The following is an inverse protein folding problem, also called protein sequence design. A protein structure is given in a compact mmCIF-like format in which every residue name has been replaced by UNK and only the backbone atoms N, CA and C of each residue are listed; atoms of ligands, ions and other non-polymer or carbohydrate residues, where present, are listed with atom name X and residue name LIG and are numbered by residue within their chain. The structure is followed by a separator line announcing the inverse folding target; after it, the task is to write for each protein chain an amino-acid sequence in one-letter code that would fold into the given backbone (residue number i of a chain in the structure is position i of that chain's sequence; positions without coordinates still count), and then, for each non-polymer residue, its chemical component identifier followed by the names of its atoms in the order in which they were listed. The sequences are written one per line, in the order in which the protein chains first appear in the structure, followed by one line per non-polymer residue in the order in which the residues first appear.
data_IF_446689065322
#
_entry.id   IF_446689065322
#
_cell.length_a   1.000
_cell.length_b   1.000
_cell.length_c   1.000
_cell.angle_alpha   90.00
_cell.angle_beta   90.00
_cell.angle_gamma   90.00
#
_symmetry.space_group_name_H-M   'P 1'
#
loop_
_entity.id
_entity.type
_entity.pdbx_description
1 polymer ?
#
# COMPACT_ATOMS: atom_id res chain seq x y z
N UNK A 1 -7.18 21.90 4.27
CA UNK A 1 -5.96 21.34 5.05
C UNK A 1 -4.72 21.37 4.26
N UNK A 2 -3.75 21.78 4.56
CA UNK A 2 -2.62 22.22 3.83
C UNK A 2 -2.24 20.64 3.13
N UNK A 3 -2.30 20.51 2.30
CA UNK A 3 -1.45 19.62 0.99
C UNK A 3 -0.21 20.73 0.35
N UNK A 4 0.66 19.90 1.57
CA UNK A 4 2.00 20.69 1.34
C UNK A 4 2.92 19.82 0.10
N UNK A 5 2.40 20.92 -1.37
CA UNK A 5 3.25 20.77 -2.41
C UNK A 5 4.55 21.58 -2.29
N UNK A 6 5.28 21.33 -1.75
CA UNK A 6 6.84 21.41 -1.72
C UNK A 6 7.54 21.06 -2.82
N UNK A 7 7.39 21.86 -4.02
CA UNK A 7 7.73 21.26 -5.23
C UNK A 7 8.54 19.99 -5.24
N UNK A 8 9.67 19.53 -4.49
CA UNK A 8 10.73 18.24 -4.62
C UNK A 8 10.03 17.28 -3.57
N UNK A 9 9.27 17.25 -2.76
CA UNK A 9 8.66 16.11 -1.46
C UNK A 9 7.03 16.28 -1.47
N UNK A 10 6.55 14.96 -1.93
CA UNK A 10 5.12 14.79 -2.33
C UNK A 10 4.87 13.97 -0.89
N UNK A 11 3.91 13.91 -0.10
CA UNK A 11 3.36 13.30 1.09
C UNK A 11 2.16 12.61 0.52
N UNK A 12 1.94 11.65 0.58
CA UNK A 12 0.67 10.55 0.22
C UNK A 12 0.24 9.81 1.30
N UNK A 13 -1.24 10.56 1.83
CA UNK A 13 -1.66 9.64 3.26
C UNK A 13 -2.35 8.96 2.65
N UNK A 14 -2.89 7.59 2.87
CA UNK A 14 -4.01 6.75 2.22
C UNK A 14 -4.82 7.12 3.13
N UNK A 15 -6.08 7.27 3.63
CA UNK A 15 -6.68 7.32 4.76
C UNK A 15 -7.80 6.38 4.76
N UNK A 16 -8.74 6.08 3.49
CA UNK A 16 -9.34 4.66 3.26
C UNK A 16 -8.98 4.16 1.49
N UNK A 17 -9.46 3.06 1.18
CA UNK A 17 -10.17 2.65 -0.19
C UNK A 17 -11.52 2.53 0.09
N UNK A 18 -12.51 2.82 -0.51
CA UNK A 18 -13.58 2.27 -1.23
C UNK A 18 -13.52 0.92 -2.09
N UNK A 19 -14.28 0.46 -1.62
CA UNK A 19 -14.44 -1.24 -2.66
C UNK A 19 -13.37 -1.22 -3.91
N UNK A 20 -12.61 -2.35 -3.37
CA UNK A 20 -11.16 -2.73 -4.52
C UNK A 20 -11.07 -4.38 -4.01
N UNK A 21 -11.11 -5.03 -5.51
CA UNK A 21 -10.45 -5.88 -5.41
C UNK A 21 -8.95 -5.89 -6.11
N UNK A 22 -8.21 -6.55 -5.03
CA UNK A 22 -6.37 -6.94 -5.29
C UNK A 22 -6.06 -8.28 -5.78
N UNK A 23 -5.33 -8.58 -6.72
CA UNK A 23 -4.48 -9.79 -7.30
C UNK A 23 -3.34 -10.40 -6.65
N UNK A 24 -2.38 -9.36 -6.21
CA UNK A 24 -1.43 -9.43 -6.01
C UNK A 24 -1.20 -8.34 -4.50
N UNK A 25 -0.58 -9.42 -3.63
CA UNK A 25 0.11 -8.37 -2.13
C UNK A 25 0.99 -9.14 -1.46
N UNK A 26 2.61 -8.46 -1.49
CA UNK A 26 3.47 -8.38 -0.94
C UNK A 26 3.31 -7.88 0.60
N UNK A 27 3.46 -8.73 1.50
CA UNK A 27 3.12 -8.37 3.04
C UNK A 27 4.56 -8.98 3.54
N UNK A 28 5.23 -7.97 4.50
CA UNK A 28 6.05 -8.19 5.91
C UNK A 28 5.71 -9.30 6.74
N UNK A 29 6.47 -10.86 6.61
CA UNK A 29 6.16 -11.19 7.63
C UNK A 29 6.33 -11.06 9.22
N UNK A 30 5.33 -11.47 10.65
CA UNK A 30 5.95 -10.53 11.19
C UNK A 30 6.82 -11.27 11.89
N UNK A 31 6.94 -12.90 12.10
CA UNK A 31 7.97 -13.87 12.59
C UNK A 31 9.39 -13.74 12.07
N UNK A 32 9.71 -13.20 10.98
CA UNK A 32 11.12 -13.08 10.47
C UNK A 32 11.26 -11.26 10.06
N UNK A 33 12.30 -11.42 10.70
CA UNK A 33 12.65 -9.97 9.94
C UNK A 33 13.23 -10.22 8.79
N UNK A 34 12.89 -9.31 8.00
CA UNK A 34 12.92 -9.29 6.48
C UNK A 34 12.94 -10.17 5.89
N UNK A 35 11.94 -10.75 6.35
CA UNK A 35 11.33 -12.02 4.83
C UNK A 35 9.53 -11.27 4.45
N UNK A 36 9.42 -11.40 3.43
CA UNK A 36 7.77 -11.11 2.97
C UNK A 36 7.18 -12.10 2.20
N UNK A 37 5.82 -12.39 2.30
CA UNK A 37 5.13 -13.34 2.25
C UNK A 37 3.85 -12.85 0.71
N UNK A 38 4.14 -13.37 -0.31
CA UNK A 38 3.39 -12.74 -1.15
C UNK A 38 1.94 -13.84 -1.37
N UNK A 39 0.89 -12.59 -1.65
CA UNK A 39 -0.44 -13.80 -1.60
C UNK A 39 -0.80 -13.55 -2.96
N UNK A 40 -0.96 -14.14 -3.51
CA UNK A 40 -2.07 -14.51 -5.70
C UNK A 40 -3.36 -14.96 -5.39
N UNK A 41 -4.08 -14.07 -5.97
CA UNK A 41 -5.50 -14.91 -5.60
C UNK A 41 -5.94 -13.29 -5.82
N UNK A 42 -7.71 -13.71 -5.82
CA UNK A 42 -8.87 -12.39 -6.01
C UNK A 42 -9.10 -12.24 -4.30
N UNK A 43 -8.47 -10.60 -3.85
CA UNK A 43 -9.07 -10.28 -2.67
C UNK A 43 -9.38 -9.11 -2.75
N UNK A 44 -10.43 -8.98 -1.92
CA UNK A 44 -11.41 -7.47 -1.44
C UNK A 44 -10.74 -7.01 -0.22
N UNK A 45 -10.17 -5.62 -0.68
CA UNK A 45 -9.37 -4.77 0.48
C UNK A 45 -10.77 -4.48 1.04
N UNK A 46 -10.39 -4.50 2.14
CA UNK A 46 -10.98 -4.53 3.29
C UNK A 46 -10.73 -2.71 4.10
N UNK A 47 -9.08 -2.27 4.21
CA UNK A 47 -8.50 -1.29 4.79
C UNK A 47 -7.46 -0.82 3.96
N UNK A 48 -6.77 -0.48 3.63
CA UNK A 48 -5.63 0.19 3.16
C UNK A 48 -4.84 1.62 3.92
N UNK A 49 -4.14 1.52 4.62
CA UNK A 49 -3.75 3.02 5.51
C UNK A 49 -2.40 3.21 5.45
N UNK A 50 -1.55 4.35 4.99
CA UNK A 50 -0.45 4.65 5.52
C UNK A 50 0.42 5.80 5.03
N UNK A 51 1.17 6.22 4.59
CA UNK A 51 1.88 7.30 4.46
C UNK A 51 3.20 6.81 3.13
N UNK A 52 3.23 7.60 2.57
CA UNK A 52 4.72 7.74 1.49
C UNK A 52 5.33 8.78 1.28
N UNK A 53 6.10 9.20 1.44
CA UNK A 53 7.14 10.79 1.00
C UNK A 53 7.94 10.18 -0.40
N UNK A 54 7.83 10.64 -1.37
CA UNK A 54 8.04 10.67 -2.01
C UNK A 54 9.10 12.34 -2.96
N UNK A 55 10.66 11.78 -2.96
CA UNK A 55 11.46 12.79 -2.41
C UNK A 55 11.95 12.72 -4.22
N UNK A 56 12.22 13.41 -4.99
CA UNK A 56 12.37 13.61 -6.59
C UNK A 56 13.86 14.88 -5.70
N UNK A 57 15.14 13.90 -6.21
CA UNK A 57 16.16 14.21 -6.12
C UNK A 57 16.57 14.97 -7.76
N UNK A 58 17.86 16.09 -7.33
CA UNK A 58 18.32 17.09 -8.00
C UNK A 58 18.31 16.20 -9.67
N UNK A 59 19.00 14.99 -8.97
CA UNK A 59 19.63 13.67 -10.50
C UNK A 59 18.90 12.65 -11.16
N UNK A 60 17.12 13.65 -10.44
CA UNK A 60 16.01 12.33 -11.17
C UNK A 60 16.12 11.60 -10.74
N UNK A 61 16.57 11.14 -9.46
CA UNK A 61 16.57 9.44 -8.65
C UNK A 61 15.02 10.16 -7.47
N UNK A 62 14.47 8.93 -7.45
CA UNK A 62 13.30 9.07 -6.95
C UNK A 62 13.73 8.18 -5.71
N UNK A 63 13.35 9.02 -3.98
CA UNK A 63 13.16 8.21 -3.04
C UNK A 63 12.12 7.97 -2.83
N UNK A 64 11.66 7.00 -2.28
CA UNK A 64 10.27 6.64 -1.25
C UNK A 64 10.60 5.98 -0.21
N UNK A 65 10.12 7.17 1.11
CA UNK A 65 10.23 6.78 2.14
C UNK A 65 8.29 6.65 3.04
N UNK A 66 8.20 5.26 3.69
CA UNK A 66 6.87 5.52 3.95
C UNK A 66 6.63 3.81 4.37
N UNK A 67 5.72 3.91 4.83
CA UNK A 67 4.97 2.15 5.27
C UNK A 67 3.60 2.23 4.83
N UNK A 68 3.06 1.84 3.69
CA UNK A 68 1.33 1.39 3.49
C UNK A 68 1.18 0.04 4.83
N UNK A 69 -0.10 -0.17 5.44
CA UNK A 69 -0.82 -1.21 5.91
C UNK A 69 -1.88 -1.68 4.69
N UNK A 70 -1.91 -2.88 4.61
CA UNK A 70 -3.17 -3.77 4.05
C UNK A 70 -4.14 -4.56 5.13
N UNK A 71 -5.34 -4.38 4.66
CA UNK A 71 -6.15 -5.64 5.20
C UNK A 71 -7.02 -5.89 4.06
N UNK A 72 -7.09 -7.44 3.84
CA UNK A 72 -7.93 -7.73 2.65
C UNK A 72 -8.63 -9.24 3.08
N UNK A 73 -9.74 -9.43 2.43
CA UNK A 73 -10.02 -10.62 2.97
C UNK A 73 -10.13 -11.46 1.69
N UNK A 74 -10.12 -13.44 1.38
CA UNK A 74 -10.07 -13.97 0.66
C UNK A 74 -11.40 -14.63 0.29
N UNK A 75 -12.07 -14.64 -1.08
CA UNK A 75 -13.39 -15.65 -1.24
C UNK A 75 -13.39 -16.33 -0.52
N UNK A 76 -12.71 -17.23 0.76
CA UNK A 76 -12.56 -18.35 1.45
C UNK A 76 -12.85 -18.08 2.97
N UNK A 77 -13.40 -16.37 3.08
CA UNK A 77 -13.38 -16.28 4.28
C UNK A 77 -12.22 -15.53 5.11
N UNK A 78 -10.90 -15.78 4.72
CA UNK A 78 -9.51 -15.98 5.06
C UNK A 78 -9.09 -14.18 5.25
N UNK A 79 -9.19 -13.89 6.62
CA UNK A 79 -8.45 -12.16 6.52
C UNK A 79 -7.41 -12.44 6.93
N UNK A 80 -6.23 -11.44 6.05
CA UNK A 80 -5.14 -11.41 5.94
C UNK A 80 -4.55 -9.81 6.02
N UNK A 81 -3.83 -9.41 6.72
CA UNK A 81 -3.12 -7.97 6.53
C UNK A 81 -1.68 -8.18 7.26
N UNK A 82 -1.37 -6.59 7.09
CA UNK A 82 -0.28 -6.45 7.35
C UNK A 82 0.51 -5.52 6.69
N UNK A 83 2.01 -5.05 7.08
CA UNK A 83 2.84 -3.94 6.46
C UNK A 83 3.07 -4.49 5.18
N UNK A 84 2.46 -3.99 4.04
CA UNK A 84 3.32 -4.05 2.28
C UNK A 84 4.74 -3.85 2.44
N UNK A 85 5.30 -4.53 2.01
CA UNK A 85 6.79 -5.13 2.01
C UNK A 85 7.20 -5.48 0.23
N UNK A 86 6.06 -5.06 -0.50
CA UNK A 86 6.34 -5.62 -1.70
C UNK A 86 5.43 -4.53 -2.92
N UNK A 87 5.05 -5.88 -3.49
CA UNK A 87 3.70 -5.46 -4.88
C UNK A 87 2.40 -5.49 -4.16
N UNK A 88 1.63 -4.60 -4.44
CA UNK A 88 0.51 -4.42 -3.99
C UNK A 88 -0.59 -3.96 -5.30
N UNK A 89 -1.08 -5.07 -5.94
CA UNK A 89 -1.86 -4.49 -7.55
C UNK A 89 -3.01 -5.08 -7.59
N UNK A 90 -3.88 -3.94 -8.23
CA UNK A 90 -5.87 -3.93 -7.86
C UNK A 90 -5.96 -4.58 -9.09
N UNK A 91 -6.56 -5.83 -9.12
CA UNK A 91 -7.88 -6.98 -10.11
C UNK A 91 -8.96 -5.71 -10.56
N UNK A 92 -9.16 -4.82 -9.85
CA UNK A 92 -10.15 -3.79 -10.74
C UNK A 92 -9.99 -2.34 -10.38
N UNK A 93 -10.58 -1.08 -10.94
CA UNK A 93 -10.37 -0.10 -10.20
C UNK A 93 -10.91 0.18 -8.36
N UNK A 94 -9.82 0.99 -8.24
CA UNK A 94 -10.07 1.07 -6.52
C UNK A 94 -9.55 2.65 -6.12
N UNK A 95 -11.09 3.22 -5.07
CA UNK A 95 -10.74 4.77 -5.13
C UNK A 95 -9.75 5.07 -4.07
N UNK A 96 -8.82 5.54 -3.73
CA UNK A 96 -8.24 6.15 -2.72
C UNK A 96 -8.56 7.38 -2.49
N UNK A 97 -8.52 7.60 -1.09
CA UNK A 97 -8.96 8.63 -0.40
C UNK A 97 -7.64 9.04 0.31
N UNK A 98 -7.25 10.76 0.54
CA UNK A 98 -5.86 11.40 1.15
C UNK A 98 -6.53 12.04 2.03
#
# INVERSE_FOLDING_TARGET
MSFSLQHHRAVVCILSVSDGLISVATLAQPFTSGDTSTYEGIFEILSLSGSYVVITNSDGSRDTRGSLRVSFAALDSRLIGGKVAGRLIAASPVEVSL
#
